data_IF_379764547137
#
_entry.id   IF_379764547137
#
_cell.length_a   1.000
_cell.length_b   1.000
_cell.length_c   1.000
_cell.angle_alpha   90.00
_cell.angle_beta   90.00
_cell.angle_gamma   90.00
#
_symmetry.space_group_name_H-M   'P 1'
#
loop_
_entity.id
_entity.type
_entity.pdbx_description
1 polymer ?
#
# COMPACT_ATOMS: atom_id res chain seq x y z
N UNK A 1 0.16 -14.52 1.66
CA UNK A 1 -0.96 -13.47 1.54
C UNK A 1 -1.48 -12.92 2.32
N UNK A 2 -1.19 -11.53 2.97
CA UNK A 2 -1.75 -10.78 4.08
C UNK A 2 -3.00 -10.36 3.74
N UNK A 3 -3.65 -10.28 2.59
CA UNK A 3 -5.32 -9.54 2.37
C UNK A 3 -6.19 -11.14 2.50
N UNK A 4 -5.52 -12.50 2.65
CA UNK A 4 -6.28 -13.62 3.09
C UNK A 4 -7.33 -13.01 4.61
N UNK A 5 -8.75 -13.25 4.69
CA UNK A 5 -9.82 -13.06 5.72
C UNK A 5 -9.09 -13.38 7.02
N UNK A 6 -8.44 -14.44 6.95
CA UNK A 6 -8.27 -15.53 8.19
C UNK A 6 -7.25 -14.51 8.94
N UNK A 7 -5.80 -13.52 8.08
CA UNK A 7 -5.05 -12.78 8.76
C UNK A 7 -5.88 -11.53 9.15
N UNK A 8 -6.28 -11.23 8.40
CA UNK A 8 -7.33 -9.54 8.48
C UNK A 8 -8.27 -10.08 9.94
N UNK A 9 -8.79 -10.94 10.06
CA UNK A 9 -9.49 -11.31 11.00
C UNK A 9 -8.87 -11.48 12.11
N UNK A 10 -7.67 -11.39 12.45
CA UNK A 10 -6.68 -11.55 13.45
C UNK A 10 -6.19 -10.03 13.85
N UNK A 11 -5.58 -9.67 12.45
CA UNK A 11 -4.66 -8.40 12.47
C UNK A 11 -5.60 -7.11 12.89
N UNK A 12 -6.82 -7.11 12.41
CA UNK A 12 -7.28 -5.86 11.58
C UNK A 12 -7.16 -5.48 10.51
N UNK A 13 -6.11 -5.52 9.91
CA UNK A 13 -5.23 -4.98 9.08
C UNK A 13 -5.44 -5.60 7.34
N UNK A 14 -7.13 -4.82 6.87
CA UNK A 14 -7.09 -5.34 5.65
C UNK A 14 -6.09 -4.39 4.70
N UNK A 15 -6.41 -4.54 3.30
CA UNK A 15 -5.15 -4.09 1.98
C UNK A 15 -5.57 -2.66 2.18
N UNK A 16 -6.56 -2.42 2.39
CA UNK A 16 -7.02 -0.58 2.57
C UNK A 16 -6.08 0.17 3.51
N UNK A 17 -6.17 -0.56 4.96
CA UNK A 17 -5.30 -0.33 5.85
C UNK A 17 -3.78 -0.46 5.56
N UNK A 18 -3.61 -1.16 5.23
CA UNK A 18 -2.20 -1.39 4.84
C UNK A 18 -1.04 -0.44 4.06
N UNK A 19 -1.99 -0.69 2.70
CA UNK A 19 -1.72 0.58 1.25
C UNK A 19 -1.07 2.13 2.30
N UNK A 20 -2.69 2.43 3.25
CA UNK A 20 -2.45 3.81 4.11
C UNK A 20 -1.54 4.01 4.99
N UNK A 21 -1.00 2.91 5.68
CA UNK A 21 0.34 3.17 6.41
C UNK A 21 1.42 2.95 6.31
N UNK A 22 1.70 2.54 4.50
CA UNK A 22 2.48 1.94 3.96
C UNK A 22 2.98 3.08 2.90
N UNK A 23 1.91 3.81 2.20
CA UNK A 23 1.88 5.08 1.30
C UNK A 23 3.38 6.02 1.72
N UNK A 24 3.30 6.41 3.30
CA UNK A 24 4.21 7.49 3.84
C UNK A 24 5.45 7.47 3.54
N UNK A 25 5.11 5.62 3.72
CA UNK A 25 6.86 5.24 4.11
C UNK A 25 7.68 5.08 2.77
N UNK A 26 6.76 4.64 1.88
CA UNK A 26 7.31 3.68 0.19
C UNK A 26 7.16 5.10 -0.20
N UNK A 27 6.40 6.11 -0.41
CA UNK A 27 6.41 7.20 -1.45
C UNK A 27 6.57 8.38 -0.26
N UNK A 28 6.90 9.58 -1.39
CA UNK A 28 7.56 10.92 -0.70
C UNK A 28 6.85 11.69 -1.33
N UNK A 29 5.99 12.41 -1.62
CA UNK A 29 5.66 13.68 -1.91
C UNK A 29 6.98 15.22 -2.46
N UNK A 30 7.74 15.50 -3.34
CA UNK A 30 8.42 16.38 -2.81
C UNK A 30 8.32 18.22 -3.51
N UNK A 31 6.58 18.26 -3.52
CA UNK A 31 5.87 19.14 -3.42
C UNK A 31 5.63 19.80 -1.78
N UNK A 32 6.20 20.93 -1.84
CA UNK A 32 5.39 21.99 -0.51
C UNK A 32 3.95 22.47 -0.32
N UNK A 33 3.59 22.35 -2.21
CA UNK A 33 1.99 23.24 -2.02
C UNK A 33 1.11 22.11 -1.43
N UNK A 34 0.45 22.23 -0.15
CA UNK A 34 -0.51 21.56 0.55
C UNK A 34 -1.55 20.88 -0.24
N UNK A 35 -2.16 21.55 -1.56
CA UNK A 35 -3.14 20.95 -2.19
C UNK A 35 -2.61 19.94 -2.98
N UNK A 36 -1.25 19.95 -3.66
CA UNK A 36 -0.62 18.80 -4.29
C UNK A 36 0.14 17.86 -3.46
N UNK A 37 0.42 18.23 -1.76
CA UNK A 37 0.59 17.03 -0.60
C UNK A 37 -0.93 16.20 -1.05
N UNK A 38 -1.92 16.88 -0.48
CA UNK A 38 -2.89 16.23 -0.23
C UNK A 38 -4.04 15.19 -1.19
N UNK A 39 -3.55 15.81 -2.86
CA UNK A 39 -4.21 15.09 -3.90
C UNK A 39 -3.05 13.84 -4.10
N UNK A 40 -1.60 14.07 -3.82
CA UNK A 40 -1.17 13.42 -4.15
C UNK A 40 -1.40 11.70 -2.89
N UNK A 41 -0.92 12.26 -1.73
CA UNK A 41 -1.63 11.42 -0.29
C UNK A 41 -2.64 10.39 -1.37
N UNK A 42 -3.81 10.65 -1.65
CA UNK A 42 -4.64 9.81 -2.03
C UNK A 42 -4.00 8.56 -3.38
N UNK A 43 -3.32 9.48 -3.81
CA UNK A 43 -2.77 8.80 -5.24
C UNK A 43 -2.15 7.56 -4.68
N UNK A 44 -0.97 8.01 -4.02
CA UNK A 44 -0.30 7.13 -3.18
C UNK A 44 -0.83 5.96 -2.98
N UNK A 45 -1.69 6.00 -1.61
CA UNK A 45 -2.62 5.17 -1.55
C UNK A 45 -2.87 3.82 -2.57
N UNK A 46 -3.36 4.45 -3.40
CA UNK A 46 -4.45 4.01 -4.52
C UNK A 46 -3.34 3.16 -5.36
N UNK A 47 -2.08 3.69 -5.66
CA UNK A 47 -1.41 3.04 -6.26
C UNK A 47 -0.57 2.05 -5.54
N UNK A 48 -0.58 1.73 -4.10
CA UNK A 48 -0.04 0.99 -2.90
C UNK A 48 -0.96 -0.08 -3.10
N UNK A 49 -2.13 0.34 -3.15
CA UNK A 49 -3.37 -1.31 -3.22
C UNK A 49 -3.46 -1.61 -4.48
N UNK A 50 -2.64 -1.44 -5.07
CA UNK A 50 -3.11 -1.89 -6.48
C UNK A 50 -2.06 -2.61 -6.97
N UNK A 51 -0.55 -2.23 -5.91
CA UNK A 51 0.26 -2.92 -6.11
C UNK A 51 0.56 -4.57 -5.47
N UNK A 52 -0.44 -4.06 -3.75
CA UNK A 52 -0.45 -5.49 -3.25
C UNK A 52 -1.70 -6.28 -3.64
N UNK A 53 -2.72 -5.78 -4.85
CA UNK A 53 -3.76 -6.73 -5.15
C UNK A 53 -3.28 -6.90 -6.30
N UNK A 54 -2.48 -6.47 -7.59
CA UNK A 54 -2.27 -7.24 -8.84
C UNK A 54 -0.90 -6.99 -9.08
N UNK A 55 0.06 -6.58 -8.73
CA UNK A 55 1.41 -6.79 -9.22
C UNK A 55 1.68 -8.50 -8.90
N UNK A 56 2.23 -8.79 -9.95
CA UNK A 56 3.13 -10.30 -9.58
C UNK A 56 4.40 -10.51 -9.40
N UNK A 57 4.11 -11.18 -7.87
CA UNK A 57 5.26 -11.19 -7.16
C UNK A 57 6.37 -12.55 -7.59
N UNK A 58 5.39 -13.40 -8.23
CA UNK A 58 6.10 -14.35 -8.56
C UNK A 58 7.68 -14.77 -8.50
N UNK A 59 8.17 -14.12 -9.56
CA UNK A 59 9.80 -13.50 -9.52
C UNK A 59 10.74 -14.02 -7.94
N UNK A 60 9.81 -13.58 -7.13
CA UNK A 60 10.83 -13.19 -5.51
C UNK A 60 10.36 -15.12 -5.04
N UNK A 61 9.65 -15.23 -5.36
CA UNK A 61 9.03 -16.64 -4.41
C UNK A 61 10.15 -17.61 -4.65
N UNK A 62 11.21 -18.15 -3.26
CA UNK A 62 11.85 -18.99 -3.41
C UNK A 62 13.36 -18.30 -3.23
N UNK A 63 13.09 -16.86 -3.02
CA UNK A 63 14.50 -16.19 -2.71
C UNK A 63 14.04 -15.64 -1.04
N UNK A 64 14.63 -17.21 -0.32
CA UNK A 64 14.26 -16.68 1.15
C UNK A 64 15.65 -17.29 1.95
#
# INVERSE_FOLDING_TARGET
>A
DLSREEVVAHTKMDVSNLAMVMAPNVLRCESDDPRVIFENTRREMTFLKTLITSYDTSFIQGIV
#
